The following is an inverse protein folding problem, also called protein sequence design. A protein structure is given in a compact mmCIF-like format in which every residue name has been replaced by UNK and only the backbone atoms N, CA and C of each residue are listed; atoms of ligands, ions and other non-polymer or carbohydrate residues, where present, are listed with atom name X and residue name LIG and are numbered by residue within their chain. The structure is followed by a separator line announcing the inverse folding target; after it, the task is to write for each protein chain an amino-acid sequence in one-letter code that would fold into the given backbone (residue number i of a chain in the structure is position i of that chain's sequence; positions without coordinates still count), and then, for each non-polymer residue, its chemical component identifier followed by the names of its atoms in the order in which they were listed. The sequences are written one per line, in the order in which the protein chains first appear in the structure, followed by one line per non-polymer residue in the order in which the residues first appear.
data_IF_523312936968
#
_entry.id   IF_523312936968
#
_cell.length_a   1.000
_cell.length_b   1.000
_cell.length_c   1.000
_cell.angle_alpha   90.00
_cell.angle_beta   90.00
_cell.angle_gamma   90.00
#
_symmetry.space_group_name_H-M   'P 1'
#
loop_
_entity.id
_entity.type
_entity.pdbx_description
1 polymer ?
#
# COMPACT_ATOMS: atom_id res chain seq x y z
N UNK A 1 -2.97 23.25 -5.50
CA UNK A 1 -4.42 23.36 -4.70
C UNK A 1 -5.52 22.70 -5.72
N UNK A 2 -6.58 21.75 -4.55
CA UNK A 2 -7.55 21.33 -5.34
C UNK A 2 -8.88 21.24 -4.75
N UNK A 3 -9.93 20.79 -5.01
CA UNK A 3 -11.42 20.48 -4.77
C UNK A 3 -12.11 19.47 -5.63
N UNK A 4 -13.50 19.21 -5.39
CA UNK A 4 -13.99 18.15 -6.14
C UNK A 4 -15.21 17.66 -5.52
N UNK A 5 -15.70 16.85 -6.36
CA UNK A 5 -17.21 17.04 -6.27
C UNK A 5 -17.75 15.72 -7.35
N UNK A 6 -19.05 15.76 -7.82
CA UNK A 6 -19.57 15.11 -8.52
C UNK A 6 -20.00 15.32 -9.73
N UNK A 7 -20.33 16.08 -11.40
CA UNK A 7 -20.55 16.82 -12.02
C UNK A 7 -21.00 15.47 -13.33
N UNK A 8 -22.36 15.78 -14.05
CA UNK A 8 -22.97 15.52 -14.91
C UNK A 8 -21.92 15.42 -15.97
N UNK A 9 -21.60 14.68 -16.85
CA UNK A 9 -20.75 14.38 -18.12
C UNK A 9 -22.01 14.02 -19.06
N UNK A 10 -21.91 15.00 -20.46
CA UNK A 10 -23.08 14.33 -21.36
C UNK A 10 -21.77 14.69 -22.90
N UNK A 11 -22.33 13.92 -23.97
CA UNK A 11 -21.28 14.43 -25.36
C UNK A 11 -21.53 13.10 -25.95
N UNK A 12 -20.79 12.42 -26.01
CA UNK A 12 -20.47 10.67 -26.72
C UNK A 12 -21.52 9.99 -26.19
N UNK A 13 -22.01 9.45 -26.31
CA UNK A 13 -23.23 8.63 -25.09
C UNK A 13 -24.23 9.49 -24.20
N UNK A 14 -24.47 7.72 -23.38
CA UNK A 14 -25.40 8.84 -22.56
C UNK A 14 -24.83 9.57 -21.14
N UNK A 15 -25.61 10.67 -20.70
CA UNK A 15 -25.48 11.17 -19.61
C UNK A 15 -25.15 10.60 -18.61
N UNK A 16 -23.72 10.89 -17.72
CA UNK A 16 -23.52 9.98 -16.52
C UNK A 16 -23.07 11.31 -15.59
N UNK A 17 -23.26 10.83 -14.13
CA UNK A 17 -22.61 11.89 -13.22
C UNK A 17 -20.99 11.08 -12.57
N UNK A 18 -19.97 12.12 -13.07
CA UNK A 18 -18.94 11.37 -13.22
C UNK A 18 -18.04 11.86 -11.75
N UNK A 19 -16.79 11.43 -11.16
CA UNK A 19 -16.49 11.98 -9.61
C UNK A 19 -15.40 12.93 -10.63
N UNK A 20 -15.42 14.44 -9.92
CA UNK A 20 -14.75 15.53 -10.87
C UNK A 20 -13.85 16.46 -9.87
N UNK A 21 -12.94 16.83 -10.20
CA UNK A 21 -11.75 17.91 -9.17
C UNK A 21 -11.27 19.14 -10.28
N UNK A 22 -11.51 20.12 -9.20
CA UNK A 22 -11.04 21.06 -10.14
C UNK A 22 -9.59 21.36 -9.26
N UNK A 23 -8.42 21.56 -10.22
CA UNK A 23 -6.85 21.62 -9.60
C UNK A 23 -6.00 22.80 -10.27
N UNK A 24 -5.10 23.44 -9.59
CA UNK A 24 -4.25 24.19 -10.31
C UNK A 24 -3.53 23.41 -11.35
N UNK A 25 -3.26 24.46 -12.34
CA UNK A 25 -2.35 24.28 -13.84
C UNK A 25 -1.37 23.10 -13.29
N UNK A 26 -0.52 23.73 -12.20
CA UNK A 26 0.88 23.55 -12.13
C UNK A 26 0.80 21.67 -11.36
N UNK A 27 -0.75 21.20 -10.96
CA UNK A 27 -1.08 20.14 -9.85
C UNK A 27 -0.54 18.85 -10.52
N UNK A 28 -0.52 18.45 -11.28
CA UNK A 28 0.22 17.40 -11.82
C UNK A 28 1.77 17.01 -12.04
N UNK A 29 2.14 18.46 -12.74
CA UNK A 29 3.46 19.04 -12.38
C UNK A 29 4.28 18.79 -11.03
N UNK A 30 3.57 18.74 -10.47
CA UNK A 30 4.22 19.14 -8.76
C UNK A 30 3.93 18.02 -8.69
N UNK A 31 3.30 17.02 -8.88
CA UNK A 31 3.28 15.58 -8.85
C UNK A 31 4.02 14.15 -9.38
N UNK A 32 4.53 15.31 -10.30
CA UNK A 32 5.28 14.26 -11.20
C UNK A 32 5.11 13.64 -12.50
N UNK A 33 3.35 13.85 -12.58
CA UNK A 33 2.80 13.10 -13.64
C UNK A 33 2.86 14.22 -15.12
N UNK A 34 2.78 13.47 -16.45
CA UNK A 34 2.46 14.26 -17.48
C UNK A 34 1.50 13.21 -18.04
N UNK A 35 0.30 14.14 -18.70
CA UNK A 35 -0.54 13.75 -19.36
C UNK A 35 0.01 12.07 -21.02
N UNK A 36 -0.20 11.47 -20.90
CA UNK A 36 -0.15 10.58 -21.85
C UNK A 36 -0.47 10.76 -23.14
N UNK A 37 -1.46 11.61 -23.34
CA UNK A 37 -1.91 12.17 -24.58
C UNK A 37 -2.41 13.68 -24.08
N UNK A 38 -1.38 14.59 -25.00
CA UNK A 38 -2.27 16.03 -24.91
C UNK A 38 -1.36 16.41 -23.93
N UNK A 39 -1.91 17.53 -23.32
CA UNK A 39 -0.93 18.16 -22.10
C UNK A 39 -1.52 18.63 -21.11
N UNK A 40 -0.79 19.43 -19.93
CA UNK A 40 -1.15 20.04 -18.81
C UNK A 40 -1.88 20.80 -18.71
N UNK A 41 -2.92 21.73 -17.88
CA UNK A 41 -3.20 22.98 -18.19
C UNK A 41 -2.49 23.81 -17.78
N UNK A 42 -2.29 25.16 -18.38
CA UNK A 42 -1.82 26.11 -18.91
C UNK A 42 -2.21 27.40 -17.67
N UNK A 43 -1.90 28.02 -17.20
CA UNK A 43 -1.81 29.31 -16.34
C UNK A 43 -3.09 30.34 -16.51
N UNK A 44 -3.27 30.45 -17.99
CA UNK A 44 -3.97 31.22 -18.40
C UNK A 44 -5.35 30.69 -18.63
N UNK A 45 -5.74 29.26 -18.35
CA UNK A 45 -6.77 28.63 -17.88
C UNK A 45 -7.53 28.76 -16.59
N UNK A 46 -6.30 29.03 -15.97
CA UNK A 46 -6.97 29.32 -14.43
C UNK A 46 -7.61 30.70 -14.11
N UNK A 47 -7.68 31.21 -15.26
CA UNK A 47 -8.11 32.80 -15.34
C UNK A 47 -9.86 33.11 -15.38
N UNK A 48 -10.37 33.71 -14.84
CA UNK A 48 -11.73 34.04 -14.97
C UNK A 48 -12.10 34.58 -16.09
N UNK A 49 -12.97 33.90 -16.83
CA UNK A 49 -13.00 33.71 -18.46
C UNK A 49 -11.76 33.45 -19.21
N UNK A 50 -11.32 32.50 -19.01
CA UNK A 50 -10.24 31.37 -20.10
C UNK A 50 -11.32 30.27 -20.13
N UNK A 51 -10.39 30.17 -21.17
CA UNK A 51 -10.87 28.82 -21.83
C UNK A 51 -11.27 27.34 -20.83
N UNK A 52 -12.46 27.04 -21.22
CA UNK A 52 -13.29 25.89 -20.69
C UNK A 52 -12.58 24.70 -21.00
N UNK A 53 -11.49 23.59 -20.46
CA UNK A 53 -10.49 22.97 -20.72
C UNK A 53 -10.76 21.69 -19.48
N UNK A 54 -10.48 20.30 -20.13
CA UNK A 54 -10.84 19.37 -19.32
C UNK A 54 -9.42 17.91 -19.55
N UNK A 55 -9.24 17.51 -18.07
CA UNK A 55 -8.03 16.23 -18.38
C UNK A 55 -8.97 15.19 -18.33
N UNK A 56 -9.02 14.09 -18.38
CA UNK A 56 -10.12 12.80 -18.81
C UNK A 56 -8.70 11.97 -17.50
N UNK A 57 -9.60 11.50 -16.62
CA UNK A 57 -8.59 9.92 -16.50
C UNK A 57 -8.46 9.28 -17.30
N UNK A 58 -7.18 8.01 -17.35
CA UNK A 58 -6.97 6.87 -18.38
C UNK A 58 -8.51 5.81 -18.29
N UNK A 59 -8.85 5.59 -17.01
CA UNK A 59 -10.52 4.76 -16.68
C UNK A 59 -11.55 5.40 -17.80
N UNK A 60 -12.03 7.10 -17.56
CA UNK A 60 -12.65 7.57 -17.79
C UNK A 60 -12.88 7.61 -19.42
N UNK A 61 -11.43 8.06 -20.43
CA UNK A 61 -11.45 7.85 -21.50
C UNK A 61 -11.41 6.48 -22.23
N UNK A 62 -10.94 5.58 -21.35
CA UNK A 62 -10.99 4.28 -21.94
C UNK A 62 -12.78 3.73 -21.86
N UNK A 63 -13.42 3.71 -20.49
CA UNK A 63 -15.08 3.44 -20.36
C UNK A 63 -15.88 4.15 -21.29
N UNK A 64 -15.71 5.09 -21.36
CA UNK A 64 -16.73 6.15 -22.09
C UNK A 64 -16.20 6.75 -23.57
N UNK A 65 -14.96 6.88 -23.83
CA UNK A 65 -15.05 7.42 -25.20
C UNK A 65 -13.55 6.04 -25.50
N UNK A 66 -13.66 4.48 -25.60
CA UNK A 66 -13.20 3.71 -26.02
C UNK A 66 -12.09 3.51 -26.17
N UNK A 67 -11.66 4.40 -26.12
CA UNK A 67 -9.65 4.62 -25.85
C UNK A 67 -9.17 5.22 -26.92
N UNK A 68 -10.01 5.96 -27.35
CA UNK A 68 -9.75 6.90 -28.77
C UNK A 68 -8.68 7.86 -28.70
N UNK A 69 -7.48 8.05 -29.22
CA UNK A 69 -6.61 8.70 -29.26
C UNK A 69 -7.20 10.03 -29.72
N UNK A 70 -8.59 10.21 -30.72
CA UNK A 70 -9.07 11.67 -31.46
C UNK A 70 -9.83 12.34 -30.41
N UNK A 71 -9.97 11.52 -29.27
CA UNK A 71 -10.57 13.18 -28.16
C UNK A 71 -9.73 14.04 -27.86
N UNK A 72 -8.61 14.37 -27.79
CA UNK A 72 -7.69 15.63 -27.93
C UNK A 72 -8.97 16.75 -28.75
N UNK A 73 -9.05 17.57 -28.48
CA UNK A 73 -9.42 18.99 -28.92
C UNK A 73 -11.05 18.86 -29.31
N UNK A 74 -11.64 17.38 -28.85
CA UNK A 74 -13.25 17.22 -28.70
C UNK A 74 -13.73 17.93 -27.68
N UNK A 75 -15.07 18.75 -27.77
CA UNK A 75 -15.86 19.07 -26.75
C UNK A 75 -16.86 18.09 -26.36
N UNK A 76 -16.60 18.46 -24.64
CA UNK A 76 -17.47 17.23 -23.94
C UNK A 76 -18.64 18.32 -22.65
N UNK A 77 -19.53 18.14 -22.77
CA UNK A 77 -20.48 18.75 -22.21
C UNK A 77 -20.26 18.43 -20.39
N UNK A 78 -19.52 19.07 -19.65
CA UNK A 78 -19.87 19.12 -18.21
C UNK A 78 -20.41 20.06 -17.64
N UNK A 79 -21.80 19.63 -16.55
CA UNK A 79 -22.48 20.63 -16.01
C UNK A 79 -23.20 21.86 -17.35
N UNK A 80 -23.63 21.34 -18.49
CA UNK A 80 -23.99 22.56 -19.75
C UNK A 80 -23.05 23.15 -20.34
N UNK A 81 -22.21 23.23 -20.11
CA UNK A 81 -20.93 24.04 -20.35
C UNK A 81 -19.76 23.19 -21.19
N UNK A 82 -19.71 23.69 -22.29
CA UNK A 82 -18.85 23.24 -23.09
C UNK A 82 -17.15 23.22 -22.87
N UNK A 83 -16.35 22.01 -22.74
CA UNK A 83 -15.14 22.00 -22.48
C UNK A 83 -14.49 21.16 -23.45
N UNK A 84 -13.13 21.68 -23.69
CA UNK A 84 -12.50 20.94 -24.71
C UNK A 84 -11.00 20.14 -24.05
N UNK A 85 -11.47 18.66 -23.85
CA UNK A 85 -10.56 17.71 -24.09
C UNK A 85 -9.11 18.28 -24.35
N UNK A 86 -8.02 18.37 -23.61
CA UNK A 86 -6.92 18.59 -23.63
C UNK A 86 -5.90 17.61 -23.09
N UNK A 87 -5.98 16.95 -22.64
CA UNK A 87 -5.48 15.63 -21.85
C UNK A 87 -5.85 14.26 -21.50
N UNK A 88 -5.26 13.36 -21.50
CA UNK A 88 -5.36 12.39 -20.78
C UNK A 88 -4.53 11.78 -19.99
N UNK A 89 -4.83 11.47 -18.53
CA UNK A 89 -3.70 11.08 -17.17
C UNK A 89 -3.18 9.92 -18.16
N UNK A 90 -2.03 9.04 -17.44
CA UNK A 90 -1.98 8.10 -17.30
C UNK A 90 -2.49 6.96 -16.26
N UNK A 91 -2.27 5.88 -16.70
CA UNK A 91 -3.29 5.01 -15.39
C UNK A 91 -2.83 4.35 -14.37
N UNK A 92 -1.48 4.87 -14.15
CA UNK A 92 -0.62 4.72 -13.24
C UNK A 92 -0.69 6.34 -11.96
N UNK A 93 -1.65 7.26 -12.70
CA UNK A 93 -1.73 8.16 -11.87
C UNK A 93 -2.79 7.81 -10.87
N UNK A 94 -2.84 8.14 -9.51
CA UNK A 94 -3.39 8.45 -8.63
C UNK A 94 -3.58 9.55 -7.69
N UNK A 95 -5.24 10.38 -7.66
CA UNK A 95 -5.40 11.24 -7.27
C UNK A 95 -5.02 11.65 -5.42
N UNK A 96 -4.36 12.00 -5.04
CA UNK A 96 -3.65 11.63 -3.70
C UNK A 96 -4.80 12.98 -2.43
N UNK A 97 -6.03 12.50 -2.96
CA UNK A 97 -7.08 13.62 -2.44
C UNK A 97 -7.98 12.39 -1.37
N UNK A 98 -7.62 10.77 -1.77
CA UNK A 98 -8.83 9.90 -2.01
C UNK A 98 -8.97 9.47 0.17
N UNK A 99 -7.80 9.77 0.49
CA UNK A 99 -8.07 10.15 2.39
C UNK A 99 -8.64 10.96 3.12
N UNK A 100 -9.10 12.21 2.18
CA UNK A 100 -9.52 13.50 2.82
C UNK A 100 -11.16 13.48 2.42
N UNK A 101 -11.48 13.06 1.76
CA UNK A 101 -12.58 12.60 1.53
C UNK A 101 -13.49 11.38 2.27
N UNK A 102 -14.72 11.51 3.45
CA UNK A 102 -15.12 10.48 3.93
C UNK A 102 -15.86 9.45 2.78
N UNK A 103 -15.01 8.84 2.04
CA UNK A 103 -15.39 7.52 0.60
C UNK A 103 -13.99 8.13 -0.23
N UNK A 104 -14.45 6.93 -1.06
CA UNK A 104 -13.68 6.66 -1.74
C UNK A 104 -13.67 7.64 -3.33
N UNK A 105 -12.65 8.77 -2.67
CA UNK A 105 -12.98 10.21 -4.02
C UNK A 105 -12.14 9.91 -5.06
N UNK A 106 -12.61 9.22 -6.31
CA UNK A 106 -11.76 9.10 -7.45
C UNK A 106 -11.97 9.81 -8.48
N UNK A 107 -11.40 11.33 -8.59
CA UNK A 107 -11.93 11.86 -9.84
C UNK A 107 -11.47 10.99 -10.99
N UNK A 108 -12.24 11.13 -12.03
CA UNK A 108 -12.22 10.59 -13.04
C UNK A 108 -12.38 11.86 -14.14
N UNK A 109 -12.57 13.15 -13.95
CA UNK A 109 -12.34 14.32 -14.50
C UNK A 109 -11.86 15.28 -13.89
N UNK A 110 -11.06 16.11 -14.62
CA UNK A 110 -9.77 17.61 -14.07
C UNK A 110 -10.53 18.56 -14.93
N UNK A 111 -10.78 19.79 -13.87
CA UNK A 111 -11.11 20.65 -14.76
C UNK A 111 -9.98 22.17 -13.85
N UNK A 112 -9.74 23.32 -14.53
CA UNK A 112 -8.81 24.04 -14.20
C UNK A 112 -10.11 24.83 -12.66
N UNK A 113 -9.33 24.82 -11.78
CA UNK A 113 -9.54 25.62 -10.55
C UNK A 113 -9.68 26.69 -10.67
N UNK A 114 -10.42 27.80 -11.27
CA UNK A 114 -11.22 29.01 -11.38
C UNK A 114 -11.40 29.39 -10.29
N UNK A 115 -10.16 30.12 -9.25
CA UNK A 115 -10.58 30.68 -8.62
C UNK A 115 -11.57 32.01 -8.33
N UNK A 116 -13.00 32.35 -7.77
CA UNK A 116 -13.84 33.42 -7.93
C UNK A 116 -13.29 34.12 -7.11
N UNK A 117 -11.89 35.02 -6.97
CA UNK A 117 -12.00 35.96 -6.11
C UNK A 117 -12.66 37.33 -5.48
N UNK A 118 -14.10 36.44 -5.87
CA UNK A 118 -14.97 37.22 -5.01
C UNK A 118 -15.18 37.97 -3.79
N UNK A 119 -15.13 38.62 -3.11
CA UNK A 119 -14.73 39.62 -1.93
C UNK A 119 -16.14 38.31 -0.72
N UNK A 120 -17.18 38.50 -1.49
CA UNK A 120 -18.07 37.98 -0.98
C UNK A 120 -18.09 36.16 -0.69
N UNK A 121 -16.98 35.18 -1.21
CA UNK A 121 -16.65 34.04 -0.73
C UNK A 121 -15.26 34.02 0.12
N UNK A 122 -14.61 35.11 0.17
CA UNK A 122 -13.51 35.51 1.47
C UNK A 122 -14.41 36.03 2.86
N UNK A 123 -15.90 36.23 3.02
CA UNK A 123 -16.56 37.09 4.18
C UNK A 123 -16.88 35.02 4.35
N UNK A 124 -17.32 34.47 3.97
CA UNK A 124 -17.83 33.35 4.37
C UNK A 124 -17.27 31.80 5.22
N UNK A 125 -15.85 32.09 5.34
CA UNK A 125 -15.01 31.08 5.93
C UNK A 125 -15.24 29.77 5.41
N UNK A 126 -15.02 29.73 4.02
CA UNK A 126 -15.26 28.36 3.23
C UNK A 126 -13.93 27.95 2.80
N UNK A 127 -13.83 26.87 3.62
CA UNK A 127 -12.49 25.86 3.30
C UNK A 127 -12.96 25.38 1.88
N UNK A 128 -12.50 26.05 0.71
CA UNK A 128 -13.03 25.51 -0.71
C UNK A 128 -11.79 24.65 -1.09
N UNK A 129 -10.70 24.92 -0.66
CA UNK A 129 -9.47 24.01 -1.42
C UNK A 129 -8.29 23.49 -0.27
N UNK A 130 -7.91 22.47 -0.97
CA UNK A 130 -6.84 21.65 -0.06
C UNK A 130 -5.23 22.28 -1.07
N UNK A 131 -4.63 21.51 -0.27
CA UNK A 131 -3.38 22.52 -1.05
C UNK A 131 -2.52 21.17 -0.52
N UNK A 132 -1.74 21.10 -1.57
CA UNK A 132 -0.09 20.32 -1.61
C UNK A 132 1.14 20.99 -2.48
N UNK A 133 2.10 20.91 -1.30
CA UNK A 133 3.32 21.42 -1.98
C UNK A 133 4.11 20.80 -1.46
N UNK A 134 5.49 21.27 -2.78
CA UNK A 134 6.90 20.39 -2.49
C UNK A 134 7.82 21.35 -1.73
N UNK A 135 8.46 20.69 -1.03
CA UNK A 135 9.22 21.79 -0.16
C UNK A 135 10.66 22.01 -1.23
N UNK A 136 11.20 23.09 -0.86
CA UNK A 136 12.61 23.11 -2.04
C UNK A 136 13.38 22.37 -1.24
N UNK A 137 14.69 21.70 -1.75
CA UNK A 137 15.59 21.45 -1.50
C UNK A 137 16.79 21.80 -0.36
N UNK A 138 16.78 20.99 0.56
CA UNK A 138 17.38 21.01 1.85
C UNK A 138 16.05 22.07 2.87
N UNK A 139 15.28 22.24 2.70
CA UNK A 139 13.81 22.64 3.53
C UNK A 139 13.22 21.56 4.39
N UNK A 140 13.31 21.57 5.95
CA UNK A 140 12.75 20.46 6.70
C UNK A 140 11.29 20.65 6.42
N UNK A 141 10.00 20.12 7.12
CA UNK A 141 8.77 20.03 7.44
C UNK A 141 9.07 20.89 9.09
N UNK A 142 10.21 20.94 9.67
CA UNK A 142 10.00 21.92 11.23
C UNK A 142 10.21 23.69 10.43
N UNK A 143 11.12 24.00 9.47
CA UNK A 143 11.29 25.32 8.88
C UNK A 143 9.98 25.50 8.22
N UNK A 144 9.38 24.95 7.11
CA UNK A 144 8.51 25.27 6.75
C UNK A 144 6.99 25.29 7.38
N UNK A 145 6.57 25.50 8.54
CA UNK A 145 5.74 24.99 9.80
C UNK A 145 5.80 26.57 10.13
N UNK A 146 6.72 27.16 10.47
CA UNK A 146 7.04 28.51 10.95
C UNK A 146 6.17 29.27 9.75
N UNK A 147 7.17 28.97 8.56
CA UNK A 147 7.00 29.87 7.50
C UNK A 147 4.96 30.62 7.03
N UNK A 148 4.85 29.02 7.06
CA UNK A 148 3.49 29.15 6.77
C UNK A 148 2.40 29.57 8.00
N UNK A 149 2.97 29.41 9.13
CA UNK A 149 2.15 29.97 10.10
C UNK A 149 2.07 31.72 10.12
N UNK A 150 3.46 32.06 9.79
CA UNK A 150 3.26 33.73 10.20
C UNK A 150 2.28 34.10 8.68
N UNK A 151 2.73 33.23 7.11
CA UNK A 151 1.76 33.97 6.26
C UNK A 151 0.34 33.70 6.64
N UNK A 152 -0.22 32.90 7.34
CA UNK A 152 -1.43 32.60 8.27
C UNK A 152 -1.57 33.75 8.54
N UNK A 153 -1.11 34.42 10.18
CA UNK A 153 -1.20 35.41 10.77
C UNK A 153 -1.15 36.57 9.50
N UNK A 154 -0.73 36.66 8.75
CA UNK A 154 -0.78 38.17 7.86
C UNK A 154 -1.92 37.86 7.00
N UNK A 155 -2.57 36.86 7.20
CA UNK A 155 -3.76 36.74 5.87
C UNK A 155 -5.18 36.96 7.28
N UNK A 156 -4.85 36.29 8.27
CA UNK A 156 -5.58 36.77 9.58
C UNK A 156 -5.46 38.46 9.84
N UNK A 157 -4.62 38.84 9.81
CA UNK A 157 -4.49 40.41 9.79
C UNK A 157 -5.26 41.03 8.61
N UNK A 158 -4.86 40.63 7.77
CA UNK A 158 -5.99 41.01 6.48
C UNK A 158 -6.90 40.73 6.17
N UNK A 159 -7.67 39.37 6.58
CA UNK A 159 -9.14 38.97 6.76
C UNK A 159 -9.31 38.58 8.01
N UNK A 160 -9.67 39.17 8.80
CA UNK A 160 -10.09 38.90 10.07
C UNK A 160 -11.35 37.80 10.24
N UNK A 161 -12.51 37.70 9.31
CA UNK A 161 -13.31 36.46 9.43
C UNK A 161 -12.61 35.11 9.24
N UNK A 162 -10.96 35.10 8.58
CA UNK A 162 -10.44 33.98 9.12
C UNK A 162 -9.58 33.53 10.11
N UNK A 163 -9.76 34.60 11.36
CA UNK A 163 -9.21 34.36 12.65
C UNK A 163 -10.58 33.38 13.16
N UNK A 164 -10.04 32.80 14.35
CA UNK A 164 -10.89 32.00 15.09
C UNK A 164 -11.81 33.05 15.71
N UNK A 165 -13.17 32.42 16.23
CA UNK A 165 -13.92 33.30 16.54
C UNK A 165 -13.71 33.82 18.45
N UNK A 166 -14.39 34.31 18.96
CA UNK A 166 -14.39 34.87 20.50
C UNK A 166 -15.03 33.29 21.40
N UNK A 167 -13.70 32.62 21.92
CA UNK A 167 -13.28 31.96 22.94
C UNK A 167 -12.85 30.33 21.66
N UNK A 168 -13.02 30.23 20.46
CA UNK A 168 -12.41 29.48 19.54
C UNK A 168 -11.08 28.90 19.81
N UNK A 169 -10.02 28.10 19.84
CA UNK A 169 -9.07 28.01 19.73
C UNK A 169 -8.22 28.49 18.37
N UNK A 170 -7.09 28.77 18.69
CA UNK A 170 -6.69 29.72 17.49
C UNK A 170 -6.56 28.34 16.41
N UNK A 171 -6.62 29.09 15.06
CA UNK A 171 -6.32 27.74 14.05
C UNK A 171 -4.53 27.71 13.34
N UNK A 172 -4.92 26.49 13.95
CA UNK A 172 -3.34 25.81 13.78
C UNK A 172 -3.34 25.18 12.17
N UNK A 173 -1.68 25.70 11.46
CA UNK A 173 -1.50 24.80 10.21
C UNK A 173 -0.42 23.71 10.25
N UNK A 174 -1.52 22.47 9.99
CA UNK A 174 -0.92 21.32 9.60
C UNK A 174 -0.02 21.44 8.72
N UNK A 175 0.98 20.79 8.98
CA UNK A 175 1.80 20.23 7.42
C UNK A 175 2.18 18.61 7.80
N UNK A 176 1.13 18.22 7.21
CA UNK A 176 1.54 16.72 6.76
C UNK A 176 2.00 16.34 5.84
N UNK A 177 3.26 15.54 5.84
CA UNK A 177 4.10 14.43 4.61
C UNK A 177 2.62 13.84 4.27
N UNK A 178 2.50 14.14 2.62
CA UNK A 178 1.49 13.55 1.94
C UNK A 178 1.63 12.04 1.94
N UNK A 179 2.86 10.95 1.75
CA UNK A 179 3.08 9.85 2.10
C UNK A 179 2.34 9.22 3.40
N UNK A 180 2.50 10.51 4.88
CA UNK A 180 2.11 9.51 5.89
C UNK A 180 0.32 9.85 5.98
N UNK A 181 -0.31 11.18 4.92
CA UNK A 181 -1.55 11.44 4.71
C UNK A 181 -2.36 10.04 4.21
N UNK A 182 -1.58 9.61 3.29
CA UNK A 182 -1.92 8.33 2.38
C UNK A 182 -1.68 7.21 2.65
N UNK A 183 -0.69 7.01 3.85
CA UNK A 183 -0.59 5.44 4.44
C UNK A 183 -1.20 5.26 5.55
N UNK A 184 -1.24 6.36 6.29
CA UNK A 184 -1.62 6.91 7.79
C UNK A 184 -2.42 5.98 8.48
N UNK A 185 -4.10 5.66 8.12
CA UNK A 185 -4.73 4.52 8.39
C UNK A 185 -4.31 2.80 7.78
N UNK A 186 -3.90 3.07 7.03
CA UNK A 186 -3.86 1.56 6.39
C UNK A 186 -2.39 1.16 7.29
N UNK A 187 -1.52 1.83 8.30
CA UNK A 187 -0.20 1.56 8.87
C UNK A 187 -0.43 0.67 10.08
N UNK A 188 -1.65 0.88 10.39
CA UNK A 188 -2.24 0.08 11.59
C UNK A 188 -2.65 -1.20 11.08
N UNK A 189 -3.60 -0.92 10.27
CA UNK A 189 -3.96 -2.45 9.62
C UNK A 189 -2.98 -3.56 9.17
N UNK A 190 -1.87 -3.06 8.76
CA UNK A 190 -0.76 -3.85 7.75
C UNK A 190 -0.07 -4.14 9.35
N UNK A 191 0.13 -3.77 10.22
CA UNK A 191 0.96 -4.22 11.16
C UNK A 191 -0.11 -5.70 12.41
N UNK A 192 -1.32 -4.82 12.19
CA UNK A 192 -2.28 -5.87 12.94
C UNK A 192 -2.73 -7.07 12.00
N UNK A 193 -2.46 -7.10 10.79
CA UNK A 193 -2.14 -8.25 9.76
C UNK A 193 -1.10 -8.81 9.56
N UNK A 194 -0.06 -8.63 9.74
CA UNK A 194 1.49 -8.27 10.22
C UNK A 194 1.37 -9.34 11.46
N UNK A 195 1.37 -9.22 12.39
CA UNK A 195 0.96 -9.63 13.75
C UNK A 195 0.00 -11.05 13.70
N UNK A 196 -1.10 -10.77 13.27
CA UNK A 196 -1.70 -12.08 12.70
C UNK A 196 -1.41 -13.07 11.91
N UNK A 197 -0.86 -13.50 11.23
CA UNK A 197 0.25 -13.87 9.85
C UNK A 197 1.48 -14.17 10.88
N UNK A 198 1.91 -13.52 11.50
CA UNK A 198 3.19 -14.02 12.31
C UNK A 198 2.65 -15.01 13.64
N UNK A 199 1.36 -14.38 14.03
CA UNK A 199 0.84 -15.89 15.00
C UNK A 199 0.58 -17.39 14.30
N UNK A 200 -0.28 -17.40 12.93
CA UNK A 200 -0.47 -18.61 12.35
C UNK A 200 0.97 -19.17 12.16
N UNK A 201 2.06 -18.09 12.08
CA UNK A 201 3.34 -18.93 11.58
C UNK A 201 3.81 -19.81 12.25
N UNK A 202 4.01 -18.52 13.98
CA UNK A 202 4.53 -19.55 15.26
C UNK A 202 3.78 -20.79 15.50
N UNK A 203 1.86 -21.13 15.50
CA UNK A 203 1.41 -22.26 15.53
C UNK A 203 1.91 -23.38 14.51
N UNK A 204 2.03 -22.78 13.65
CA UNK A 204 2.55 -24.24 12.53
C UNK A 204 4.17 -24.27 12.41
N UNK A 205 4.93 -23.82 13.38
CA UNK A 205 6.34 -24.02 14.08
C UNK A 205 6.14 -24.68 14.51
N UNK A 206 5.38 -24.55 15.89
CA UNK A 206 4.96 -25.49 17.37
C UNK A 206 4.79 -26.94 17.12
N UNK A 207 3.46 -26.81 16.22
CA UNK A 207 2.71 -28.28 15.25
C UNK A 207 4.06 -29.05 14.36
N UNK A 208 4.79 -28.58 13.74
CA UNK A 208 6.00 -28.82 13.55
C UNK A 208 7.12 -29.37 14.12
N UNK A 209 8.00 -28.66 15.26
CA UNK A 209 8.41 -29.03 16.20
C UNK A 209 8.04 -30.18 17.14
N UNK A 210 6.61 -30.19 17.58
CA UNK A 210 5.78 -31.78 18.31
C UNK A 210 5.97 -33.05 17.47
N UNK A 211 5.91 -32.56 16.21
CA UNK A 211 5.79 -33.52 14.90
C UNK A 211 7.43 -34.22 15.01
N UNK A 212 8.09 -33.24 14.59
CA UNK A 212 9.73 -33.89 15.04
C UNK A 212 10.09 -34.54 15.98
N UNK A 213 9.62 -33.82 17.21
CA UNK A 213 10.11 -34.33 18.64
C UNK A 213 9.52 -36.34 18.42
N UNK A 214 8.15 -35.86 18.29
CA UNK A 214 7.35 -36.91 18.52
C UNK A 214 8.22 -38.30 17.38
N UNK A 215 8.55 -37.82 16.47
CA UNK A 215 9.46 -38.45 15.07
C UNK A 215 10.75 -39.32 15.62
N UNK A 216 11.66 -38.13 16.47
CA UNK A 216 13.06 -38.26 17.21
C UNK A 216 12.83 -39.15 17.94
N UNK A 217 11.98 -38.88 19.20
CA UNK A 217 11.20 -40.43 19.70
C UNK A 217 11.23 -41.91 19.55
N UNK A 218 10.69 -41.68 18.51
CA UNK A 218 10.36 -43.24 17.82
C UNK A 218 12.09 -43.22 16.93
N UNK A 219 12.71 -43.04 16.37
CA UNK A 219 13.96 -42.75 15.88
C UNK A 219 15.18 -43.23 17.38
N UNK A 220 15.23 -42.89 18.38
CA UNK A 220 16.01 -43.02 19.41
C UNK A 220 16.73 -44.53 19.47
N UNK A 221 15.88 -45.74 19.43
CA UNK A 221 16.67 -46.84 19.26
C UNK A 221 17.29 -47.06 17.64
N UNK A 222 17.33 -46.38 16.93
CA UNK A 222 17.93 -46.65 15.41
C UNK A 222 19.34 -45.44 15.34
N UNK A 223 19.11 -44.37 16.15
CA UNK A 223 20.49 -43.92 16.26
C UNK A 223 20.70 -44.15 17.23
N UNK A 224 21.06 -45.32 18.43
CA UNK A 224 21.13 -45.57 19.43
C UNK A 224 22.08 -46.78 18.82
N UNK A 225 21.78 -47.65 17.98
CA UNK A 225 22.31 -48.60 17.20
C UNK A 225 23.25 -48.57 16.15
N UNK A 226 23.36 -46.68 15.54
CA UNK A 226 24.07 -46.26 14.60
C UNK A 226 24.88 -46.09 15.30
N UNK A 227 24.65 -44.91 16.82
CA UNK A 227 25.96 -44.64 17.39
C UNK A 227 26.88 -45.57 17.79
N UNK A 228 26.31 -46.67 18.10
CA UNK A 228 27.21 -47.60 18.60
C UNK A 228 28.06 -48.45 17.49
N UNK A 229 27.61 -48.16 16.43
CA UNK A 229 28.45 -48.79 15.34
C UNK A 229 29.29 -47.99 14.72
N UNK A 230 29.72 -46.96 15.85
CA UNK A 230 30.53 -45.81 14.86
C UNK A 230 30.37 -44.46 14.37
N UNK A 231 28.81 -44.41 13.99
CA UNK A 231 28.46 -43.35 13.41
C UNK A 231 28.95 -41.94 14.32
N UNK A 232 29.52 -41.29 13.56
CA UNK A 232 29.95 -39.73 14.34
C UNK A 232 28.85 -38.85 13.88
N UNK A 233 28.59 -38.04 15.45
CA UNK A 233 27.22 -37.29 15.43
C UNK A 233 27.26 -36.08 14.36
N UNK A 234 28.25 -35.96 13.59
CA UNK A 234 28.28 -34.93 12.81
C UNK A 234 27.43 -35.42 11.61
N UNK A 235 27.56 -36.44 11.43
CA UNK A 235 26.87 -37.23 10.54
C UNK A 235 25.21 -37.40 10.47
N UNK A 236 25.01 -37.64 11.62
CA UNK A 236 23.64 -37.75 11.97
C UNK A 236 23.00 -36.33 11.89
N UNK A 237 23.74 -35.21 12.83
CA UNK A 237 23.35 -33.83 12.31
C UNK A 237 23.33 -33.13 10.81
N UNK A 238 24.09 -33.46 10.06
CA UNK A 238 23.96 -33.32 8.55
C UNK A 238 22.52 -33.91 8.07
N UNK A 239 22.65 -35.17 8.32
CA UNK A 239 21.42 -35.92 7.80
C UNK A 239 20.03 -35.33 8.34
N UNK A 240 19.81 -35.01 9.50
CA UNK A 240 18.67 -34.25 10.02
C UNK A 240 18.16 -33.14 9.25
N UNK A 241 19.79 -32.47 8.97
CA UNK A 241 19.61 -30.88 8.77
C UNK A 241 19.07 -31.15 7.00
N UNK A 242 19.62 -31.93 6.39
CA UNK A 242 19.23 -32.13 4.88
C UNK A 242 18.07 -33.06 4.52
N UNK A 243 17.58 -33.42 5.41
CA UNK A 243 16.23 -33.87 5.65
C UNK A 243 15.07 -32.72 5.74
N UNK A 244 15.59 -31.88 7.11
CA UNK A 244 15.09 -30.95 7.64
C UNK A 244 14.65 -29.89 5.76
N UNK A 245 15.87 -29.15 5.38
CA UNK A 245 16.20 -28.33 4.44
C UNK A 245 15.10 -28.48 3.40
N UNK A 246 15.35 -30.47 2.62
CA UNK A 246 14.59 -30.70 1.46
C UNK A 246 12.89 -30.68 1.91
N UNK A 247 12.65 -30.77 3.02
CA UNK A 247 10.62 -30.89 3.79
C UNK A 247 10.49 -29.03 2.93
N UNK A 248 12.03 -28.01 3.83
CA UNK A 248 11.51 -26.78 4.41
C UNK A 248 11.38 -26.35 2.76
N UNK A 249 12.39 -26.44 1.88
CA UNK A 249 12.67 -26.13 0.42
C UNK A 249 10.74 -26.93 -0.67
N UNK A 250 10.35 -27.73 -0.12
CA UNK A 250 9.27 -28.12 -0.79
C UNK A 250 8.00 -27.68 -0.05
N UNK A 251 8.05 -26.98 1.01
CA UNK A 251 7.21 -26.53 1.80
C UNK A 251 7.14 -24.91 1.08
N UNK A 252 8.02 -24.29 1.24
CA UNK A 252 8.19 -23.06 0.24
C UNK A 252 7.98 -22.73 -0.98
N UNK A 253 8.48 -23.94 -1.83
CA UNK A 253 7.76 -23.88 -3.63
C UNK A 253 6.43 -23.88 -3.33
N UNK A 254 5.83 -25.05 -2.16
CA UNK A 254 4.19 -25.31 -2.59
C UNK A 254 3.74 -23.64 -1.90
N UNK A 255 4.37 -23.17 -0.56
CA UNK A 255 3.74 -21.80 -0.18
C UNK A 255 4.04 -20.70 -1.22
N UNK A 256 5.03 -20.91 -2.06
CA UNK A 256 4.99 -19.47 -2.89
C UNK A 256 3.97 -19.67 -4.20
N UNK A 257 4.17 -20.95 -4.67
CA UNK A 257 2.65 -21.37 -5.65
C UNK A 257 1.33 -20.77 -5.11
N UNK A 258 0.93 -20.89 -3.75
CA UNK A 258 -0.40 -20.82 -3.34
C UNK A 258 -0.14 -19.52 -2.99
N UNK A 259 1.07 -18.68 -3.14
CA UNK A 259 1.09 -17.25 -2.65
C UNK A 259 0.43 -16.52 -3.84
N UNK A 260 1.43 -16.82 -5.35
CA UNK A 260 0.92 -16.55 -6.54
C UNK A 260 -0.59 -16.82 -6.45
N UNK A 261 -0.70 -17.23 -6.32
CA UNK A 261 -2.36 -18.34 -6.98
C UNK A 261 -3.45 -17.33 -5.82
N UNK A 262 -3.24 -17.11 -4.72
CA UNK A 262 -3.94 -16.20 -4.09
C UNK A 262 -3.36 -14.54 -4.08
N UNK A 263 -2.69 -14.28 -4.80
CA UNK A 263 -2.65 -12.65 -5.19
C UNK A 263 -3.47 -12.59 -6.32
N UNK A 264 -3.57 -13.47 -7.28
CA UNK A 264 -4.06 -13.40 -8.51
C UNK A 264 -5.58 -13.61 -8.31
N UNK A 265 -6.24 -14.58 -7.14
CA UNK A 265 -7.12 -14.73 -7.02
C UNK A 265 -7.73 -13.43 -6.25
N UNK A 266 -7.20 -12.38 -5.36
CA UNK A 266 -7.46 -11.66 -4.74
C UNK A 266 -7.57 -10.12 -5.94
N UNK A 267 -6.45 -10.08 -6.81
CA UNK A 267 -6.85 -9.55 -8.13
C UNK A 267 -8.20 -9.08 -8.68
N UNK A 268 -8.06 -10.42 -8.97
CA UNK A 268 -9.71 -10.93 -9.57
C UNK A 268 -10.68 -10.54 -9.30
N UNK A 269 -11.13 -11.09 -7.41
CA UNK A 269 -12.11 -10.31 -6.74
C UNK A 269 -12.20 -9.19 -6.26
N UNK A 270 -10.87 -8.43 -6.39
CA UNK A 270 -11.37 -6.79 -5.77
C UNK A 270 -10.89 -6.10 -6.74
N UNK A 271 -10.53 -6.41 -8.41
CA UNK A 271 -10.31 -5.46 -9.56
C UNK A 271 -11.78 -4.05 -9.62
N UNK A 272 -12.61 -4.58 -9.44
CA UNK A 272 -13.63 -3.46 -9.61
C UNK A 272 -13.64 -2.99 -8.24
N UNK A 273 -13.11 -2.61 -7.47
CA UNK A 273 -13.32 -2.18 -5.90
C UNK A 273 -12.31 -1.06 -5.29
N UNK A 274 -10.88 -1.83 -5.90
CA UNK A 274 -9.71 -1.17 -5.57
C UNK A 274 -8.76 -0.65 -7.06
N UNK A 275 -8.89 0.37 -8.17
CA UNK A 275 -8.09 0.19 -8.68
C UNK A 275 -6.61 0.53 -8.08
N UNK A 276 -5.90 -0.20 -8.98
CA UNK A 276 -3.88 0.08 -8.75
C UNK A 276 -3.84 -1.89 -7.95
N UNK A 277 -4.62 -2.84 -7.52
CA UNK A 277 -4.28 -4.13 -7.13
C UNK A 277 -3.38 -4.62 -8.21
N UNK A 278 -3.48 -4.24 -9.43
CA UNK A 278 -2.87 -4.87 -10.52
C UNK A 278 -0.95 -4.50 -10.36
N UNK A 279 -0.64 -3.44 -9.69
CA UNK A 279 0.53 -3.50 -9.44
C UNK A 279 1.33 -3.87 -8.05
N UNK A 280 0.33 -4.85 -7.30
CA UNK A 280 1.04 -5.67 -6.30
C UNK A 280 2.06 -6.80 -6.72
N UNK A 281 2.78 -7.35 -7.20
CA UNK A 281 3.47 -7.64 -7.08
C UNK A 281 4.50 -8.75 -6.80
N UNK A 282 4.65 -9.86 -6.47
CA UNK A 282 5.81 -10.45 -5.48
C UNK A 282 6.93 -9.93 -6.16
N UNK A 283 7.73 -8.96 -5.76
CA UNK A 283 8.90 -8.29 -5.76
C UNK A 283 10.19 -9.11 -5.10
N UNK A 284 11.44 -8.54 -5.29
CA UNK A 284 12.35 -9.55 -5.21
C UNK A 284 12.84 -9.98 -3.52
N UNK A 285 11.89 -8.22 -3.12
CA UNK A 285 11.98 -8.55 -1.90
C UNK A 285 11.40 -9.21 -0.73
N UNK A 286 9.75 -9.74 -1.25
CA UNK A 286 9.17 -10.59 -0.85
C UNK A 286 9.60 -11.95 -1.02
N UNK A 287 10.07 -11.73 -2.25
CA UNK A 287 11.18 -13.55 -2.53
C UNK A 287 12.63 -13.92 -1.39
N UNK A 288 13.28 -12.90 -1.62
CA UNK A 288 13.79 -12.86 -0.96
C UNK A 288 13.63 -13.22 0.85
N UNK A 289 12.44 -12.29 1.44
CA UNK A 289 11.89 -12.56 3.00
C UNK A 289 11.72 -14.12 3.23
N UNK A 290 10.44 -14.63 2.02
CA UNK A 290 10.17 -15.98 1.93
C UNK A 290 11.00 -16.95 2.46
N UNK A 291 12.40 -17.16 1.26
CA UNK A 291 13.32 -17.34 1.14
C UNK A 291 14.32 -17.91 2.46
N UNK A 292 14.37 -16.56 3.02
CA UNK A 292 15.37 -16.31 4.20
C UNK A 292 14.36 -16.95 5.26
N UNK A 293 12.93 -16.51 5.64
CA UNK A 293 12.04 -17.03 6.45
C UNK A 293 12.46 -19.10 6.67
N UNK A 294 12.19 -19.13 5.02
CA UNK A 294 11.94 -21.24 4.83
C UNK A 294 13.03 -21.60 5.28
N UNK A 295 15.05 -20.71 4.98
CA UNK A 295 15.61 -21.45 5.29
C UNK A 295 15.74 -21.31 7.19
N UNK A 296 15.87 -20.03 7.45
CA UNK A 296 15.28 -20.52 8.58
C UNK A 296 14.49 -21.01 9.99
N UNK A 297 13.47 -21.18 9.23
CA UNK A 297 12.79 -22.43 10.04
C UNK A 297 13.14 -23.72 9.54
N UNK A 298 13.49 -24.32 8.30
CA UNK A 298 14.44 -25.49 8.14
C UNK A 298 15.73 -25.54 9.08
N UNK A 299 16.59 -24.48 9.28
CA UNK A 299 17.99 -24.56 10.51
C UNK A 299 17.01 -24.86 12.04
N UNK A 300 15.95 -24.27 12.33
CA UNK A 300 15.94 -24.59 13.22
C UNK A 300 15.05 -25.70 13.92
N UNK A 301 14.25 -25.89 13.19
CA UNK A 301 13.73 -27.20 12.84
C UNK A 301 14.37 -28.50 13.03
N UNK A 302 15.35 -28.37 12.13
CA UNK A 302 16.63 -29.46 12.23
C UNK A 302 17.39 -29.68 13.13
N UNK A 303 17.86 -28.40 13.77
CA UNK A 303 19.12 -28.70 15.05
C UNK A 303 18.28 -28.73 16.02
N UNK A 304 17.38 -28.60 16.75
CA UNK A 304 16.11 -29.24 17.32
C UNK A 304 16.38 -30.34 17.78
N UNK A 305 16.13 -30.82 17.44
CA UNK A 305 15.84 -32.69 17.50
C UNK A 305 17.58 -33.10 17.46
N UNK A 306 18.44 -32.42 16.46
CA UNK A 306 19.59 -33.05 16.61
C UNK A 306 20.42 -32.67 17.99
N UNK A 307 20.23 -31.69 18.73
CA UNK A 307 20.90 -31.02 19.58
C UNK A 307 20.23 -32.64 21.15
N UNK A 308 18.95 -32.20 20.83
CA UNK A 308 18.10 -33.30 22.04
C UNK A 308 18.64 -34.66 21.43
N UNK A 309 18.79 -35.31 20.23
CA UNK A 309 19.25 -36.47 20.23
C UNK A 309 20.76 -36.54 20.95
N UNK A 310 21.74 -35.67 20.60
CA UNK A 310 22.81 -35.46 21.00
C UNK A 310 23.32 -35.43 22.73
N UNK A 311 22.17 -35.30 23.66
CA UNK A 311 22.29 -35.32 24.75
C UNK A 311 21.74 -36.32 25.73
N UNK A 312 20.65 -37.53 24.61
CA UNK A 312 20.81 -38.74 25.49
C UNK A 312 21.47 -39.42 25.99
N UNK A 313 21.84 -39.48 27.25
CA UNK A 313 22.78 -40.22 27.81
C UNK A 313 22.51 -41.69 27.71
N UNK A 314 23.74 -42.44 26.85
CA UNK A 314 23.91 -44.03 26.75
C UNK A 314 23.08 -44.98 27.96
N UNK A 315 23.47 -44.17 29.30
CA UNK A 315 23.25 -44.85 30.28
C UNK A 315 22.10 -44.98 30.61
N UNK A 316 21.19 -44.50 30.44
CA UNK A 316 19.57 -44.76 30.67
C UNK A 316 18.86 -45.32 30.00
N UNK A 317 19.16 -45.41 28.54
CA UNK A 317 18.33 -46.18 27.72
C UNK A 317 18.70 -47.82 28.04
N UNK A 318 20.19 -48.15 28.28
CA UNK A 318 20.21 -49.28 29.13
C UNK A 318 20.01 -49.94 30.17
N UNK A 319 19.64 -48.74 31.09
CA UNK A 319 19.19 -49.18 32.46
C UNK A 319 17.53 -49.60 32.23
N UNK A 320 16.90 -49.39 31.54
CA UNK A 320 15.45 -49.23 30.98
C UNK A 320 14.90 -50.53 30.43
N UNK A 321 16.12 -51.32 30.05
CA UNK A 321 15.61 -52.56 29.00
C UNK A 321 15.50 -54.13 29.95
N UNK A 322 16.31 -53.94 31.94
CA UNK A 322 16.25 -54.96 32.66
C UNK A 322 15.01 -55.23 33.37
N UNK A 323 14.35 -54.74 33.68
CA UNK A 323 13.21 -55.47 34.87
C UNK A 323 11.71 -55.24 34.19
N UNK A 324 11.61 -56.46 33.27
CA UNK A 324 10.09 -56.95 33.84
C UNK A 324 10.06 -58.60 33.40
N UNK A 325 10.41 -59.62 34.54
CA UNK A 325 10.54 -60.59 34.04
C UNK A 325 10.55 -61.36 35.59
N UNK A 326 8.88 -62.11 36.06
CA UNK A 326 8.68 -63.09 37.27
C UNK A 326 7.10 -62.36 38.11
N UNK A 327 6.44 -62.44 37.90
CA UNK A 327 5.65 -63.77 38.05
C UNK A 327 4.37 -63.60 38.15
#
# INVERSE_FOLDING_TARGET
AYDGGSRPLSGEGNPEQVSSAWVTANFFSLLGFQPVLGRNFLPEEERPGGPHVAILSHALWRRKFGGNPGILGKTVQIDRESYTVVGVLPSEFQFPGASFTAGDFKPELYTPAILPIKDDYLNQNVEMFRVIGRLKPGVTLEQAKPDLTAIRHQLEAKYPYMAAGPGEPPVQVAVIPLQTELIGDARVTLFVLLGAVGFVLLIACVNVANLLLARAATRQKEIAVRAALGAGRIRLVRQALTESLLLAALGGIAGLAVATWGVDLIRVLVADRIPHFHDFAIDRWVFAFALAATLLTGIFFGLAPAIAGSKADLNETLKGGGTRTVI
#
